data_IF_076404463592
#
_entry.id   IF_076404463592
#
_cell.length_a   1.000
_cell.length_b   1.000
_cell.length_c   1.000
_cell.angle_alpha   90.00
_cell.angle_beta   90.00
_cell.angle_gamma   90.00
#
_symmetry.space_group_name_H-M   'P 1'
#
loop_
_entity.id
_entity.type
_entity.pdbx_description
1 polymer ?
#
# COMPACT_ATOMS: atom_id res chain seq x y z
N UNK A 1 23.00 -11.38 3.81
CA UNK A 1 23.46 -10.22 3.73
C UNK A 1 22.55 -9.42 2.49
N UNK A 2 21.75 -8.53 2.45
CA UNK A 2 21.34 -8.10 1.26
C UNK A 2 22.13 -6.87 0.94
N UNK A 3 23.22 -6.43 1.40
CA UNK A 3 23.72 -5.18 0.75
C UNK A 3 24.78 -4.65 2.06
N UNK A 4 25.06 -3.89 1.86
CA UNK A 4 25.73 -3.16 2.77
C UNK A 4 25.73 -1.35 2.40
N UNK A 5 26.01 -0.97 3.91
CA UNK A 5 25.41 0.95 4.04
C UNK A 5 27.03 1.24 4.31
N UNK A 6 26.84 2.26 3.50
CA UNK A 6 28.22 3.23 3.28
C UNK A 6 28.01 4.41 4.09
N UNK A 7 28.35 4.83 5.16
CA UNK A 7 28.06 6.28 5.92
C UNK A 7 29.58 6.94 6.21
N UNK A 8 29.12 8.34 6.03
CA UNK A 8 30.20 9.38 5.67
C UNK A 8 31.02 9.31 7.45
N UNK A 9 32.22 9.20 7.66
CA UNK A 9 32.48 8.56 8.89
C UNK A 9 32.56 9.67 9.75
N UNK A 10 32.91 11.01 9.47
CA UNK A 10 32.67 12.29 10.35
C UNK A 10 31.78 12.79 10.53
N UNK A 11 31.24 12.97 11.96
CA UNK A 11 29.78 13.21 12.46
C UNK A 11 29.05 14.67 12.34
N UNK A 12 30.89 15.85 11.87
CA UNK A 12 30.48 17.37 11.45
C UNK A 12 29.91 17.06 10.27
N UNK A 13 31.02 16.40 9.30
CA UNK A 13 29.82 16.39 7.44
C UNK A 13 28.32 15.67 7.84
N UNK A 14 28.29 14.92 8.98
CA UNK A 14 26.46 14.09 9.12
C UNK A 14 25.89 15.16 9.30
N UNK A 15 26.18 16.02 10.57
CA UNK A 15 25.80 16.84 10.36
C UNK A 15 25.05 18.37 9.48
N UNK A 16 26.51 18.25 9.33
CA UNK A 16 26.02 19.54 8.04
C UNK A 16 25.32 18.92 6.36
N UNK A 17 25.52 17.66 6.21
CA UNK A 17 24.88 16.71 5.24
C UNK A 17 23.22 16.92 5.37
N UNK A 18 22.52 16.44 6.99
CA UNK A 18 21.83 16.50 7.11
C UNK A 18 21.01 15.14 6.72
N UNK A 19 19.27 15.26 6.35
CA UNK A 19 18.27 14.37 6.20
C UNK A 19 17.34 14.85 5.12
N UNK A 20 17.08 14.06 4.61
CA UNK A 20 15.65 14.70 2.89
C UNK A 20 14.09 13.67 4.08
N UNK A 21 13.35 14.21 4.71
CA UNK A 21 12.65 13.96 5.50
C UNK A 21 13.26 13.31 6.52
N UNK A 22 13.60 11.68 6.67
CA UNK A 22 13.83 10.94 7.41
C UNK A 22 15.20 10.17 7.07
N UNK A 23 15.77 10.22 5.92
CA UNK A 23 16.81 9.47 5.31
C UNK A 23 17.78 10.29 5.51
N UNK A 24 18.80 9.28 6.38
CA UNK A 24 20.37 10.56 5.97
C UNK A 24 20.56 10.46 4.88
N UNK A 25 21.11 12.06 4.40
CA UNK A 25 22.06 12.27 3.23
C UNK A 25 23.31 12.06 3.03
N UNK A 26 24.13 11.47 4.35
CA UNK A 26 24.96 10.90 4.82
C UNK A 26 25.21 9.30 5.03
N UNK A 27 24.60 8.56 4.27
CA UNK A 27 24.52 7.08 3.94
C UNK A 27 23.86 7.27 2.36
N UNK A 28 24.03 5.56 1.89
CA UNK A 28 23.93 4.96 1.08
C UNK A 28 24.54 3.60 1.20
N UNK A 29 22.78 3.01 0.21
CA UNK A 29 23.04 1.30 0.77
C UNK A 29 23.50 1.04 -0.80
N UNK A 30 24.18 0.03 -0.64
CA UNK A 30 24.90 -0.92 -1.92
C UNK A 30 23.92 -1.75 -1.67
N UNK A 31 23.08 -2.71 -2.37
CA UNK A 31 22.26 -4.14 -2.37
C UNK A 31 22.97 -4.51 -3.34
N UNK A 32 23.20 -6.04 -2.55
CA UNK A 32 23.70 -6.96 -3.55
C UNK A 32 23.03 -7.45 -5.33
N UNK A 33 23.46 -7.83 -5.72
CA UNK A 33 22.53 -8.95 -6.88
C UNK A 33 21.32 -9.81 -6.06
N UNK A 34 19.83 -9.62 -6.96
CA UNK A 34 19.00 -10.31 -5.93
C UNK A 34 19.28 -11.46 -6.38
N UNK A 35 18.57 -12.13 -5.80
CA UNK A 35 18.58 -14.14 -6.01
C UNK A 35 17.43 -14.07 -6.48
N UNK A 36 17.78 -14.86 -7.74
CA UNK A 36 16.92 -15.25 -8.75
C UNK A 36 16.26 -17.04 -8.48
N UNK A 37 15.38 -17.42 -8.47
CA UNK A 37 14.86 -19.02 -8.62
C UNK A 37 13.50 -19.03 -9.45
N UNK A 38 13.28 -20.38 -10.05
CA UNK A 38 12.65 -20.93 -10.59
C UNK A 38 11.29 -21.26 -10.19
N UNK A 39 10.12 -21.09 -10.52
CA UNK A 39 8.86 -21.91 -9.98
C UNK A 39 7.95 -21.37 -10.86
N UNK A 40 6.75 -22.73 -10.92
CA UNK A 40 5.54 -22.79 -11.61
C UNK A 40 4.14 -21.46 -11.27
N UNK A 41 3.90 -20.95 -12.30
CA UNK A 41 2.86 -19.84 -12.18
C UNK A 41 1.16 -20.64 -11.80
N UNK A 42 0.86 -21.28 -10.43
CA UNK A 42 -0.64 -21.65 -10.20
C UNK A 42 -1.39 -20.83 -10.81
N UNK A 43 -1.74 -19.74 -10.75
CA UNK A 43 -2.70 -18.79 -11.09
C UNK A 43 -2.06 -17.58 -11.29
N UNK A 44 -3.29 -16.47 -11.72
CA UNK A 44 -3.07 -15.27 -11.45
C UNK A 44 -4.30 -13.95 -10.96
N UNK A 45 -4.00 -13.58 -9.86
CA UNK A 45 -5.04 -12.98 -8.92
C UNK A 45 -5.15 -11.62 -9.35
N UNK A 46 -5.96 -10.51 -9.20
CA UNK A 46 -6.07 -9.21 -8.92
C UNK A 46 -6.04 -8.43 -7.36
N UNK A 47 -5.07 -8.22 -7.00
CA UNK A 47 -5.06 -7.54 -5.59
C UNK A 47 -5.40 -5.79 -5.92
N UNK A 48 -6.50 -5.29 -4.67
CA UNK A 48 -6.97 -3.91 -5.15
C UNK A 48 -6.03 -2.82 -4.20
N UNK A 49 -5.19 -2.43 -4.13
CA UNK A 49 -4.50 -1.12 -3.20
C UNK A 49 -5.60 -0.29 -2.38
N UNK A 50 -5.00 0.54 -2.02
CA UNK A 50 -5.34 1.59 -1.22
C UNK A 50 -6.51 3.02 -2.34
N UNK A 51 -5.41 2.89 -2.95
CA UNK A 51 -5.92 4.35 -4.49
C UNK A 51 -6.82 3.18 -5.01
N UNK A 52 -7.40 2.20 -5.18
CA UNK A 52 -7.91 1.16 -6.37
C UNK A 52 -7.48 0.91 -7.24
N UNK A 53 -6.07 1.34 -7.16
CA UNK A 53 -5.31 0.16 -8.43
C UNK A 53 -5.45 -1.10 -7.86
N UNK A 54 -5.55 -1.83 -9.68
CA UNK A 54 -5.55 -3.00 -9.49
C UNK A 54 -4.02 -4.03 -9.86
N UNK A 55 -3.68 -4.95 -9.15
CA UNK A 55 -2.32 -5.42 -9.32
C UNK A 55 -2.37 -6.57 -9.66
N UNK A 56 -2.34 -7.12 -10.78
CA UNK A 56 -1.89 -8.47 -11.06
C UNK A 56 -0.90 -9.48 -10.32
N UNK A 57 -1.37 -10.48 -9.38
CA UNK A 57 -0.22 -11.06 -8.69
C UNK A 57 0.13 -12.76 -9.13
N UNK A 58 1.15 -13.24 -9.28
CA UNK A 58 1.05 -14.51 -9.97
C UNK A 58 0.96 -15.07 -8.60
N UNK A 59 0.26 -16.25 -8.60
CA UNK A 59 0.28 -17.16 -7.14
C UNK A 59 1.40 -18.40 -7.50
N UNK A 60 2.12 -18.58 -6.99
CA UNK A 60 3.06 -19.70 -7.57
C UNK A 60 3.50 -21.03 -6.73
N UNK A 61 3.71 -22.01 -7.24
CA UNK A 61 4.33 -22.83 -6.55
C UNK A 61 5.53 -22.65 -5.30
N UNK A 62 5.31 -22.90 -4.21
CA UNK A 62 6.29 -22.78 -2.82
C UNK A 62 7.87 -22.48 -3.38
N UNK A 63 8.54 -21.51 -3.42
CA UNK A 63 10.09 -21.61 -3.66
C UNK A 63 10.90 -20.73 -3.26
N UNK A 64 12.06 -21.11 -2.47
CA UNK A 64 12.34 -20.76 -1.87
C UNK A 64 13.49 -19.73 -1.92
N UNK A 65 13.50 -18.31 -1.55
CA UNK A 65 14.52 -17.14 -2.22
C UNK A 65 14.48 -15.92 -1.53
N UNK A 66 16.17 -15.79 -1.21
CA UNK A 66 16.74 -14.91 -0.38
C UNK A 66 16.44 -15.25 1.52
N UNK A 67 16.79 -15.95 1.45
CA UNK A 67 15.78 -16.79 3.21
C UNK A 67 14.43 -16.74 3.35
N UNK A 68 13.13 -16.87 2.70
CA UNK A 68 12.25 -16.76 2.78
C UNK A 68 11.47 -18.03 1.61
N UNK A 69 10.38 -18.69 1.67
CA UNK A 69 9.34 -19.03 1.21
C UNK A 69 8.39 -18.08 0.41
N UNK A 70 8.65 -17.75 -1.19
CA UNK A 70 8.10 -16.98 -1.65
C UNK A 70 6.80 -17.82 -2.82
N UNK A 71 5.37 -17.51 -2.81
CA UNK A 71 4.17 -18.14 -2.75
C UNK A 71 3.59 -17.11 -4.11
N UNK A 72 3.90 -15.96 -3.78
CA UNK A 72 3.51 -14.81 -4.31
C UNK A 72 4.13 -13.85 -5.25
N UNK A 73 4.29 -13.46 -6.39
CA UNK A 73 4.93 -12.56 -6.75
C UNK A 73 4.23 -11.46 -7.67
N UNK A 74 4.75 -9.74 -7.94
CA UNK A 74 3.99 -8.81 -8.61
C UNK A 74 4.13 -9.27 -10.15
N UNK A 75 3.29 -8.95 -11.00
CA UNK A 75 3.53 -8.58 -12.34
C UNK A 75 3.20 -7.16 -12.75
N UNK A 76 2.86 -6.21 -11.63
CA UNK A 76 2.88 -4.97 -11.68
C UNK A 76 1.45 -4.07 -12.03
N UNK A 77 1.50 -4.30 -13.38
CA UNK A 77 0.14 -4.05 -14.15
C UNK A 77 -0.04 -4.82 -15.42
N UNK A 78 -0.94 -4.53 -16.20
CA UNK A 78 -1.87 -5.34 -17.14
C UNK A 78 -0.22 -5.57 -18.23
N UNK A 79 -0.05 -4.30 -18.82
CA UNK A 79 1.66 -4.18 -19.14
C UNK A 79 2.22 -4.87 -19.86
N UNK A 80 2.84 -4.44 -18.36
CA UNK A 80 4.01 -5.75 -17.59
C UNK A 80 3.79 -7.03 -18.27
N UNK A 81 2.31 -7.56 -17.28
CA UNK A 81 1.91 -9.21 -17.33
C UNK A 81 2.13 -9.26 -19.03
N UNK A 82 1.54 -8.66 -19.76
CA UNK A 82 1.64 -8.66 -21.28
C UNK A 82 2.66 -8.61 -21.68
N UNK A 83 3.84 -7.56 -21.78
CA UNK A 83 4.75 -7.52 -22.16
C UNK A 83 5.74 -8.88 -21.85
N UNK A 84 5.78 -9.70 -20.20
CA UNK A 84 6.68 -10.67 -20.11
C UNK A 84 5.36 -11.78 -20.68
N UNK A 85 4.65 -12.03 -21.11
CA UNK A 85 3.68 -12.84 -21.65
C UNK A 85 3.65 -14.19 -20.33
N UNK A 86 3.32 -13.80 -19.29
CA UNK A 86 3.11 -14.73 -18.04
C UNK A 86 1.79 -15.28 -18.48
N UNK A 87 1.97 -16.72 -18.31
CA UNK A 87 0.78 -17.32 -18.22
C UNK A 87 0.44 -18.47 -17.12
N UNK A 88 -0.77 -18.65 -16.46
CA UNK A 88 -0.64 -19.97 -16.26
C UNK A 88 -0.39 -21.24 -16.77
N UNK A 89 0.14 -22.03 -15.61
CA UNK A 89 1.11 -22.89 -15.84
C UNK A 89 2.64 -22.79 -16.56
N UNK A 90 3.47 -21.57 -16.63
CA UNK A 90 4.55 -21.40 -17.19
C UNK A 90 5.30 -21.31 -16.20
N UNK A 91 6.52 -21.84 -16.47
CA UNK A 91 7.98 -21.73 -15.65
C UNK A 91 8.29 -20.65 -15.68
N UNK A 92 8.99 -19.70 -14.42
CA UNK A 92 9.25 -18.28 -14.28
C UNK A 92 10.21 -17.86 -13.67
N UNK A 93 11.28 -16.99 -13.83
CA UNK A 93 11.83 -16.52 -12.67
C UNK A 93 11.83 -15.54 -12.39
N UNK A 94 11.53 -15.40 -10.59
CA UNK A 94 10.88 -15.27 -9.51
C UNK A 94 12.56 -14.19 -8.92
N UNK A 95 12.35 -13.26 -8.55
CA UNK A 95 13.60 -12.53 -7.80
C UNK A 95 12.76 -11.68 -7.10
N UNK A 96 14.15 -11.91 -5.67
CA UNK A 96 13.52 -11.13 -4.29
C UNK A 96 15.26 -10.56 -4.12
N UNK A 97 14.88 -9.22 -4.32
CA UNK A 97 15.67 -8.01 -3.81
C UNK A 97 15.70 -7.65 -2.14
N UNK A 98 16.42 -8.27 -1.06
CA UNK A 98 16.31 -8.24 0.20
C UNK A 98 15.01 -8.23 0.81
N UNK A 99 13.95 -6.92 1.14
CA UNK A 99 13.04 -7.16 1.92
C UNK A 99 12.02 -6.21 1.24
N UNK A 100 12.20 -6.70 -0.40
CA UNK A 100 11.51 -6.31 -1.19
C UNK A 100 10.24 -7.36 -1.97
N UNK A 101 8.94 -6.43 -2.64
CA UNK A 101 8.41 -7.38 -2.98
C UNK A 101 8.48 -8.34 -3.91
N UNK A 102 8.65 -9.84 -4.20
CA UNK A 102 8.98 -10.61 -4.80
C UNK A 102 7.98 -10.31 -6.23
N UNK A 103 9.00 -10.63 -7.25
CA UNK A 103 8.44 -9.97 -8.71
C UNK A 103 8.96 -11.16 -9.95
N UNK A 104 8.10 -11.16 -10.72
CA UNK A 104 8.29 -12.22 -12.04
C UNK A 104 9.54 -11.08 -13.06
N UNK A 105 10.47 -11.82 -13.10
CA UNK A 105 11.65 -11.69 -14.11
C UNK A 105 10.90 -11.60 -15.45
N UNK A 106 11.08 -13.01 -15.65
CA UNK A 106 10.77 -13.13 -17.06
C UNK A 106 9.98 -14.82 -16.85
N UNK A 107 9.67 -15.54 -18.61
CA UNK A 107 9.21 -16.90 -18.45
C UNK A 107 9.72 -17.32 -19.46
N UNK A 108 9.91 -18.54 -18.89
CA UNK A 108 11.02 -19.47 -19.26
C UNK A 108 10.25 -20.86 -20.75
N UNK A 109 10.10 -19.65 -21.72
CA UNK A 109 9.01 -19.73 -23.17
C UNK A 109 9.61 -21.19 -23.63
N UNK A 110 10.84 -21.60 -23.71
CA UNK A 110 10.85 -23.28 -24.09
C UNK A 110 10.51 -24.03 -22.98
N UNK A 111 9.86 -23.74 -21.79
CA UNK A 111 9.47 -24.77 -20.93
C UNK A 111 7.91 -24.88 -20.62
N UNK A 112 7.29 -23.92 -21.98
CA UNK A 112 6.05 -23.63 -21.63
C UNK A 112 5.41 -25.22 -22.21
N UNK A 113 4.34 -25.76 -21.42
CA UNK A 113 3.67 -26.75 -22.23
C UNK A 113 1.94 -26.45 -21.99
N UNK A 114 1.40 -26.47 -23.46
CA UNK A 114 0.45 -26.00 -23.49
C UNK A 114 0.00 -24.26 -24.05
N UNK A 115 -1.45 -24.62 -24.33
CA UNK A 115 -1.74 -22.77 -24.70
C UNK A 115 -3.11 -22.17 -23.74
N UNK A 116 -2.28 -21.96 -22.16
CA UNK A 116 -2.70 -21.17 -21.58
C UNK A 116 -2.89 -19.44 -22.19
N UNK A 117 -4.02 -18.89 -22.04
CA UNK A 117 -4.70 -17.64 -22.38
C UNK A 117 -4.24 -17.05 -21.57
N UNK A 118 -3.51 -15.75 -22.44
CA UNK A 118 -2.57 -14.32 -21.80
C UNK A 118 -3.61 -13.50 -21.14
N UNK A 119 -3.06 -12.97 -20.05
CA UNK A 119 -3.70 -12.14 -18.52
C UNK A 119 -4.31 -11.20 -19.55
N UNK A 120 -5.47 -11.17 -18.91
CA UNK A 120 -6.51 -9.50 -19.14
C UNK A 120 -7.14 -9.37 -17.82
N UNK A 121 -6.47 -7.83 -18.02
CA UNK A 121 -7.26 -6.99 -16.64
C UNK A 121 -8.89 -7.53 -16.69
N UNK A 122 -9.53 -7.44 -15.27
CA UNK A 122 -10.85 -7.66 -15.72
C UNK A 122 -11.56 -6.02 -15.18
N UNK A 123 -12.57 -5.48 -16.17
CA UNK A 123 -12.93 -4.61 -16.05
C UNK A 123 -14.36 -4.46 -15.03
N UNK A 124 -14.04 -5.09 -14.17
CA UNK A 124 -14.81 -4.38 -12.84
C UNK A 124 -13.93 -5.46 -11.96
N UNK A 125 -14.23 -4.61 -10.49
CA UNK A 125 -13.56 -4.66 -9.49
C UNK A 125 -13.44 -6.10 -8.81
N UNK A 126 -12.65 -7.11 -8.33
CA UNK A 126 -13.00 -8.77 -8.19
C UNK A 126 -13.59 -8.48 -6.59
N UNK A 127 -13.41 -7.29 -6.08
CA UNK A 127 -14.15 -7.08 -4.83
C UNK A 127 -15.05 -6.56 -4.46
N UNK A 128 -15.94 -5.54 -5.35
CA UNK A 128 -16.85 -4.72 -5.12
C UNK A 128 -17.98 -4.49 -5.99
N UNK A 129 -17.47 -5.34 -7.54
CA UNK A 129 -17.91 -4.94 -8.94
C UNK A 129 -17.96 -3.07 -9.28
N UNK A 130 -17.24 -3.17 -8.83
CA UNK A 130 -17.29 -1.43 -9.65
C UNK A 130 -16.42 -1.33 -10.66
N UNK A 131 -16.84 -0.27 -11.71
CA UNK A 131 -15.91 -0.44 -12.50
C UNK A 131 -14.68 0.05 -12.59
N UNK A 132 -13.60 -0.89 -13.41
CA UNK A 132 -12.13 -0.33 -12.97
C UNK A 132 -11.75 0.20 -14.70
N UNK A 133 -10.84 1.73 -13.70
CA UNK A 133 -11.02 2.19 -15.24
C UNK A 133 -9.54 2.65 -15.28
N UNK A 134 -9.00 2.59 -16.38
CA UNK A 134 -7.57 3.31 -16.67
C UNK A 134 -7.22 4.74 -17.86
N UNK A 135 -6.87 5.61 -16.91
CA UNK A 135 -6.64 7.00 -16.89
C UNK A 135 -5.57 6.37 -18.66
N UNK A 136 -6.15 7.37 -20.03
CA UNK A 136 -5.11 7.52 -20.67
C UNK A 136 -4.22 7.45 -20.89
N UNK A 137 -3.03 8.60 -19.50
CA UNK A 137 -1.84 8.77 -19.20
C UNK A 137 -1.46 7.17 -18.60
N UNK A 138 -1.94 6.49 -17.54
CA UNK A 138 -1.52 5.86 -16.82
C UNK A 138 -1.91 4.36 -17.02
N UNK A 139 -0.76 3.63 -16.54
CA UNK A 139 -0.79 2.21 -17.13
C UNK A 139 -1.43 1.45 -16.25
N UNK A 140 -1.71 1.63 -14.87
CA UNK A 140 -2.60 0.83 -13.90
C UNK A 140 -4.28 1.29 -14.17
N UNK A 141 -4.87 0.00 -14.21
CA UNK A 141 -6.46 0.21 -13.98
C UNK A 141 -7.02 0.53 -12.49
N UNK A 142 -7.99 1.51 -12.43
CA UNK A 142 -8.50 1.89 -10.42
C UNK A 142 -9.73 1.25 -10.56
N UNK A 143 -10.37 0.45 -9.42
CA UNK A 143 -10.88 0.50 -8.63
C UNK A 143 -12.11 2.10 -8.57
N UNK A 144 -13.23 2.73 -9.19
CA UNK A 144 -14.00 3.20 -8.78
C UNK A 144 -14.76 3.89 -7.90
N UNK A 145 -14.74 2.30 -6.79
CA UNK A 145 -15.89 2.22 -6.07
C UNK A 145 -15.44 2.94 -4.70
N UNK A 146 -13.63 3.38 -4.84
CA UNK A 146 -13.90 4.32 -3.35
C UNK A 146 -13.68 4.03 -2.09
N UNK A 147 -14.35 4.17 -1.07
CA UNK A 147 -14.03 3.93 0.42
C UNK A 147 -15.29 2.60 0.51
N UNK A 148 -16.38 2.61 -1.05
CA UNK A 148 -17.21 1.81 -1.17
C UNK A 148 -16.84 0.66 -1.25
N UNK A 149 -16.14 -0.01 -2.00
CA UNK A 149 -14.95 -0.86 -2.03
C UNK A 149 -14.08 -1.07 -0.35
N UNK A 150 -14.49 -3.16 -0.14
CA UNK A 150 -13.95 -2.89 1.17
C UNK A 150 -12.72 -3.28 0.86
N UNK A 151 -11.65 -3.80 0.11
CA UNK A 151 -10.57 -3.57 0.05
C UNK A 151 -9.51 -2.50 0.26
N UNK A 152 -10.51 -1.51 -0.54
CA UNK A 152 -9.57 0.04 -0.56
C UNK A 152 -10.11 0.88 0.79
N UNK A 153 -11.39 0.10 1.67
CA UNK A 153 -11.71 0.84 2.88
C UNK A 153 -10.56 0.21 4.00
N UNK A 154 -10.11 -1.03 3.68
CA UNK A 154 -9.31 -1.96 4.84
C UNK A 154 -7.93 -1.03 4.83
N UNK A 155 -7.34 -0.95 3.41
CA UNK A 155 -6.03 0.25 3.62
C UNK A 155 -6.02 1.21 3.26
N UNK A 156 -7.06 1.68 3.53
CA UNK A 156 -7.30 3.76 3.89
C UNK A 156 -7.39 3.49 5.53
N UNK A 157 -7.93 2.03 5.97
CA UNK A 157 -7.62 2.78 7.50
C UNK A 157 -6.51 2.18 8.20
N UNK A 158 -6.33 1.26 7.52
CA UNK A 158 -4.27 0.26 8.00
C UNK A 158 -3.45 1.47 7.68
N UNK A 159 -4.07 2.16 6.36
CA UNK A 159 -2.51 3.58 6.24
C UNK A 159 -2.63 4.75 7.26
N UNK A 160 -4.28 5.06 7.35
CA UNK A 160 -4.84 5.86 8.67
C UNK A 160 -3.48 5.86 9.81
N UNK A 161 -4.12 4.33 10.39
CA UNK A 161 -3.77 3.67 11.74
C UNK A 161 -1.95 3.72 11.91
N UNK A 162 -1.25 3.78 10.68
CA UNK A 162 0.36 3.52 10.29
C UNK A 162 0.71 4.75 11.39
N UNK A 163 2.19 3.82 11.73
CA UNK A 163 2.88 4.81 12.71
C UNK A 163 3.60 5.79 12.26
N UNK A 164 3.56 6.11 10.94
CA UNK A 164 4.12 7.38 9.93
C UNK A 164 2.38 7.97 9.89
N UNK A 165 1.61 8.20 9.73
CA UNK A 165 0.10 9.00 9.81
C UNK A 165 -0.27 9.46 11.34
N UNK A 166 -1.34 8.54 11.78
CA UNK A 166 -2.12 9.24 13.14
C UNK A 166 -1.87 8.42 13.91
N UNK A 167 -1.04 6.96 13.87
CA UNK A 167 -0.66 5.93 15.00
C UNK A 167 -1.58 5.58 15.80
N UNK A 168 -2.08 4.61 15.65
CA UNK A 168 -3.21 3.68 16.10
C UNK A 168 -2.55 2.33 16.26
N UNK A 169 -1.87 2.34 17.87
CA UNK A 169 -1.22 1.09 18.05
C UNK A 169 -2.26 0.03 18.49
N UNK A 170 -2.04 -1.05 17.86
CA UNK A 170 -3.19 -2.46 18.22
C UNK A 170 -3.99 -2.30 17.02
N UNK A 171 -3.93 -1.29 15.93
CA UNK A 171 -4.84 -1.28 15.05
C UNK A 171 -4.36 -2.29 14.02
N UNK A 172 -4.06 -3.61 13.65
CA UNK A 172 -3.40 -4.19 12.99
C UNK A 172 -4.21 -4.46 11.48
N UNK A 173 -3.82 -5.21 10.21
CA UNK A 173 -4.57 -5.72 9.83
C UNK A 173 -5.56 -6.83 9.94
N UNK A 174 -5.57 -7.76 10.80
CA UNK A 174 -6.37 -8.90 11.18
C UNK A 174 -7.61 -8.38 12.39
N UNK A 175 -7.19 -7.01 12.64
CA UNK A 175 -8.14 -6.40 13.34
C UNK A 175 -9.15 -5.52 12.60
N UNK A 176 -8.85 -4.64 11.88
CA UNK A 176 -9.02 -3.91 10.74
C UNK A 176 -10.00 -4.88 9.41
N UNK A 177 -9.22 -6.04 9.51
CA UNK A 177 -10.79 -7.04 8.44
C UNK A 177 -11.38 -7.54 8.94
N UNK A 178 -11.46 -7.73 10.62
CA UNK A 178 -12.63 -8.11 11.12
C UNK A 178 -13.56 -6.56 11.13
N UNK A 179 -13.19 -5.58 11.30
CA UNK A 179 -14.37 -4.97 11.55
C UNK A 179 -14.71 -4.14 10.21
N UNK A 180 -14.16 -4.33 9.27
CA UNK A 180 -14.60 -3.99 8.11
C UNK A 180 -15.50 -5.07 7.45
N UNK A 181 -15.37 -6.56 7.60
CA UNK A 181 -15.85 -7.15 7.24
C UNK A 181 -17.41 -7.97 8.13
N UNK A 182 -17.57 -7.26 9.57
CA UNK A 182 -18.29 -7.43 9.92
C UNK A 182 -19.30 -6.63 9.93
N UNK A 183 -18.89 -5.16 9.15
CA UNK A 183 -19.78 -3.94 8.70
C UNK A 183 -19.42 -2.76 9.87
N UNK A 184 -19.10 -3.09 11.01
CA UNK A 184 -18.77 -2.17 12.02
C UNK A 184 -17.99 -0.75 11.89
N UNK A 185 -17.31 -0.58 10.72
CA UNK A 185 -16.51 0.76 10.37
C UNK A 185 -16.98 0.33 8.64
N UNK A 186 -17.19 1.70 8.45
CA UNK A 186 -18.16 1.85 6.98
C UNK A 186 -16.74 3.41 6.62
N UNK A 187 -16.32 4.36 7.42
CA UNK A 187 -15.58 5.60 7.59
C UNK A 187 -14.13 5.35 7.98
N UNK A 188 -13.40 6.62 7.99
CA UNK A 188 -12.29 6.52 9.07
C UNK A 188 -13.01 7.30 10.14
N UNK A 189 -13.94 8.27 10.32
CA UNK A 189 -14.38 8.53 11.60
C UNK A 189 -15.02 7.48 12.59
N UNK A 190 -15.47 6.38 11.62
CA UNK A 190 -16.28 5.70 12.63
C UNK A 190 -14.93 5.13 13.52
N UNK A 191 -14.28 4.79 13.42
CA UNK A 191 -12.92 4.56 14.46
C UNK A 191 -12.63 4.83 15.71
N UNK A 192 -13.29 6.45 15.62
CA UNK A 192 -13.23 7.50 16.70
C UNK A 192 -14.84 7.02 17.58
N UNK A 193 -15.88 6.17 17.01
CA UNK A 193 -17.06 5.50 17.27
C UNK A 193 -17.02 4.98 18.07
N UNK A 194 -15.96 3.36 17.95
CA UNK A 194 -15.90 2.46 18.41
C UNK A 194 -15.89 2.10 20.24
N UNK A 195 -17.02 1.74 20.97
CA UNK A 195 -16.69 1.32 22.12
C UNK A 195 -15.83 -0.36 22.26
N UNK A 196 -15.84 -0.41 23.55
CA UNK A 196 -15.41 -1.23 24.81
C UNK A 196 -16.38 -2.89 23.66
N UNK A 197 -17.19 -2.34 23.58
CA UNK A 197 -18.60 -3.83 23.52
C UNK A 197 -18.54 -4.01 22.03
N UNK A 198 -18.54 -2.99 21.54
CA UNK A 198 -18.04 -3.57 19.68
C UNK A 198 -16.74 -4.17 19.48
N UNK A 199 -15.63 -3.22 20.03
CA UNK A 199 -14.24 -4.43 19.94
C UNK A 199 -14.29 -5.96 20.93
N UNK A 200 -14.89 -5.91 21.55
CA UNK A 200 -14.99 -7.62 22.85
C UNK A 200 -16.08 -8.28 22.29
N UNK A 201 -16.75 -8.02 20.86
CA UNK A 201 -17.49 -8.87 20.27
C UNK A 201 -16.85 -9.63 19.13
N UNK A 202 -15.25 -8.80 18.90
CA UNK A 202 -14.76 -9.54 17.67
C UNK A 202 -13.50 -10.83 18.21
N UNK A 203 -13.37 -11.66 17.25
CA UNK A 203 -13.21 -12.71 17.66
C UNK A 203 -11.66 -12.41 18.42
N UNK A 204 -11.09 -13.60 18.85
CA UNK A 204 -10.34 -13.61 19.88
C UNK A 204 -9.73 -11.57 20.44
N UNK A 205 -10.32 -11.01 20.74
CA UNK A 205 -10.57 -9.77 21.34
C UNK A 205 -10.50 -10.18 22.77
N UNK A 206 -9.40 -9.76 23.50
CA UNK A 206 -9.66 -9.70 25.47
C UNK A 206 -10.40 -8.21 25.35
N UNK A 207 -10.45 -7.96 26.88
CA UNK A 207 -11.17 -6.91 27.00
C UNK A 207 -9.98 -5.96 27.30
N UNK A 208 -8.69 -6.04 27.70
CA UNK A 208 -7.37 -5.77 28.12
C UNK A 208 -7.06 -4.83 26.70
N UNK A 209 -7.06 -5.80 25.41
CA UNK A 209 -6.66 -5.33 23.81
C UNK A 209 -7.65 -4.25 23.33
N UNK A 210 -9.04 -4.41 24.03
CA UNK A 210 -9.85 -3.93 23.18
C UNK A 210 -9.92 -2.49 23.88
N UNK A 211 -9.74 -2.15 25.65
CA UNK A 211 -9.08 -1.22 26.29
C UNK A 211 -7.97 -0.46 25.46
N UNK A 212 -6.90 -1.15 25.26
CA UNK A 212 -5.65 -0.63 24.74
C UNK A 212 -5.68 0.28 23.30
N UNK A 213 -6.89 -0.20 22.48
CA UNK A 213 -7.20 0.43 21.23
C UNK A 213 -7.83 1.43 21.57
N UNK A 214 -8.97 1.29 22.63
CA UNK A 214 -9.80 2.56 22.98
C UNK A 214 -8.72 3.72 23.37
N UNK A 215 -7.79 3.60 24.32
CA UNK A 215 -6.79 4.41 24.29
C UNK A 215 -5.97 5.06 23.61
N UNK A 216 -5.61 3.94 22.11
CA UNK A 216 -4.73 4.64 21.23
C UNK A 216 -5.60 5.28 20.25
N UNK A 217 -6.68 5.06 20.38
CA UNK A 217 -7.43 5.78 19.62
C UNK A 217 -7.41 7.17 20.00
N UNK A 218 -7.96 7.79 21.41
CA UNK A 218 -8.21 8.82 21.82
C UNK A 218 -6.46 9.54 21.99
N UNK A 219 -5.17 8.80 22.12
CA UNK A 219 -3.97 9.34 22.19
C UNK A 219 -3.93 9.89 20.61
N UNK A 220 -4.62 8.96 19.59
CA UNK A 220 -4.54 9.59 18.06
C UNK A 220 -4.73 10.71 18.18
N UNK A 221 -5.68 11.11 19.02
CA UNK A 221 -6.60 13.11 18.44
C UNK A 221 -5.40 13.68 18.27
N UNK A 222 -4.20 13.69 19.09
CA UNK A 222 -3.27 14.26 19.18
C UNK A 222 -2.44 14.78 18.38
N UNK A 223 -2.52 14.07 17.31
CA UNK A 223 -1.47 14.42 15.84
C UNK A 223 -1.48 15.50 14.92
N UNK A 224 -0.25 15.68 14.25
CA UNK A 224 -0.03 17.08 14.03
C UNK A 224 -0.71 17.13 12.34
N UNK A 225 -1.09 18.60 11.97
CA UNK A 225 -1.59 18.40 10.65
C UNK A 225 -0.92 17.64 9.52
N UNK A 226 0.40 17.33 9.36
CA UNK A 226 1.57 16.87 8.56
C UNK A 226 1.03 15.39 8.52
N UNK A 227 0.71 14.81 9.55
CA UNK A 227 0.81 13.61 10.10
C UNK A 227 -0.65 12.88 9.52
N UNK A 228 -1.78 13.79 10.00
CA UNK A 228 -3.39 13.61 9.68
C UNK A 228 -3.52 13.90 7.86
N UNK A 229 -3.00 14.46 7.65
CA UNK A 229 -2.94 14.90 6.35
C UNK A 229 -2.20 13.74 5.05
N UNK A 230 -1.20 13.14 5.72
CA UNK A 230 -0.73 11.97 5.13
C UNK A 230 -1.40 10.69 5.14
N UNK A 231 -2.03 10.94 6.88
CA UNK A 231 -2.90 9.75 6.68
C UNK A 231 -4.31 10.01 6.25
N UNK A 232 -4.79 10.90 5.61
CA UNK A 232 -6.19 10.70 4.49
C UNK A 232 -6.06 9.93 3.13
N UNK A 233 -4.74 9.92 3.29
CA UNK A 233 -3.87 8.92 1.74
C UNK A 233 -4.63 9.51 0.36
N UNK A 234 -4.39 10.79 0.57
CA UNK A 234 -4.85 11.78 -0.66
C UNK A 234 -3.94 11.19 -1.93
N UNK A 235 -4.15 10.72 -2.92
CA UNK A 235 -3.04 10.20 -4.08
C UNK A 235 -2.45 11.87 -4.51
N UNK A 236 -1.17 11.24 -4.64
CA UNK A 236 -0.27 12.18 -4.42
C UNK A 236 0.70 12.87 -3.52
N UNK A 237 -0.36 12.74 -2.37
CA UNK A 237 0.20 13.18 -1.14
C UNK A 237 0.91 12.74 -0.43
N UNK A 238 2.12 12.65 -0.05
CA UNK A 238 3.21 12.05 0.14
C UNK A 238 3.82 12.69 1.62
N UNK A 239 4.43 12.04 2.61
CA UNK A 239 4.95 12.68 3.52
C UNK A 239 5.47 14.28 3.71
N UNK A 240 6.14 14.57 2.59
CA UNK A 240 7.03 15.57 2.01
C UNK A 240 5.86 16.49 1.83
N UNK A 241 4.95 15.98 0.71
CA UNK A 241 3.63 17.01 0.57
C UNK A 241 3.13 17.50 1.61
N UNK A 242 2.91 16.98 2.48
CA UNK A 242 1.82 17.01 3.73
C UNK A 242 2.54 17.33 4.44
N UNK A 243 3.52 17.71 4.91
CA UNK A 243 5.14 18.62 5.48
C UNK A 243 4.63 20.17 4.77
N UNK A 244 4.92 19.89 3.59
CA UNK A 244 5.28 21.54 2.98
C UNK A 244 3.57 22.04 2.52
N UNK A 245 2.25 21.52 2.72
CA UNK A 245 1.50 21.87 2.77
C UNK A 245 0.82 22.64 3.80
N UNK A 246 1.02 21.57 5.13
CA UNK A 246 1.08 22.05 6.61
C UNK A 246 1.86 23.21 7.17
N UNK A 247 2.98 23.53 6.63
CA UNK A 247 3.97 24.51 6.48
C UNK A 247 3.54 25.96 6.10
N UNK A 248 3.00 25.77 4.85
CA UNK A 248 2.44 27.02 3.72
C UNK A 248 1.00 27.70 4.40
N UNK A 249 -0.19 26.34 5.15
CA UNK A 249 -1.31 27.02 5.44
C UNK A 249 -1.50 26.84 6.70
N UNK A 250 -0.73 26.35 7.66
CA UNK A 250 -0.88 26.23 8.76
C UNK A 250 -1.44 25.37 9.75
N UNK A 251 -2.87 25.61 9.27
CA UNK A 251 -4.31 24.79 9.56
C UNK A 251 -5.06 24.43 8.28
N UNK A 252 -6.14 23.31 8.94
CA UNK A 252 -6.66 22.72 8.04
C UNK A 252 -7.49 23.12 7.27
N UNK A 253 -8.42 24.23 7.89
CA UNK A 253 -9.59 25.14 7.45
C UNK A 253 -9.28 26.11 6.33
N UNK A 254 -8.01 26.29 6.29
CA UNK A 254 -7.01 27.27 5.38
C UNK A 254 -6.84 26.43 4.12
N UNK A 255 -6.32 25.10 4.23
CA UNK A 255 -6.55 23.81 3.23
C UNK A 255 -7.30 24.41 2.31
N UNK A 256 -8.78 23.80 3.44
CA UNK A 256 -9.85 23.38 2.93
C UNK A 256 -11.00 24.74 2.01
N UNK A 257 -10.65 25.97 2.80
CA UNK A 257 -11.15 27.15 2.02
C UNK A 257 -10.60 27.56 0.43
N UNK A 258 -9.36 27.01 0.22
CA UNK A 258 -8.47 27.43 -0.64
C UNK A 258 -8.66 26.24 -1.86
N UNK A 259 -9.08 24.79 -1.88
CA UNK A 259 -9.68 23.87 -2.57
C UNK A 259 -10.90 24.73 -3.31
N UNK A 260 -12.07 25.21 -2.39
CA UNK A 260 -13.28 25.98 -3.09
C UNK A 260 -12.88 26.80 -4.03
N UNK A 261 -11.87 27.96 -3.58
CA UNK A 261 -11.81 29.14 -4.42
C UNK A 261 -11.46 28.63 -5.80
N UNK A 262 -10.36 27.37 -5.88
CA UNK A 262 -10.01 26.97 -6.72
C UNK A 262 -11.02 26.15 -7.90
N UNK A 263 -12.33 25.73 -7.34
CA UNK A 263 -13.45 25.16 -8.07
C UNK A 263 -14.03 26.59 -8.94
N UNK A 264 -14.54 27.22 -8.02
CA UNK A 264 -14.70 28.65 -8.68
C UNK A 264 -14.40 29.31 -10.01
N UNK A 265 -12.97 29.41 -9.26
CA UNK A 265 -12.45 30.15 -10.47
C UNK A 265 -11.88 29.28 -12.27
N UNK A 266 -12.43 27.75 -12.05
CA UNK A 266 -12.31 26.94 -13.33
C UNK A 266 -13.52 26.88 -13.95
N UNK A 267 -14.92 27.42 -13.31
CA UNK A 267 -15.93 27.53 -14.20
C UNK A 267 -16.35 28.51 -14.65
N UNK A 268 -15.55 29.94 -14.62
CA UNK A 268 -15.50 31.19 -15.20
C UNK A 268 -14.53 31.30 -16.30
N UNK A 269 -14.18 30.31 -17.37
CA UNK A 269 -13.67 30.23 -18.29
C UNK A 269 -13.81 29.11 -19.35
#
# INVERSE_FOLDING_TARGET
IDGVVYKVNRLELQRRMGFVTREPRWAVAHKFPAQEQLTTVLGIEVQVGRTGKLTPVAKLAPVFVSGVTVTNATLHNEDEARRKDVRVGDTVVVRRAGDVIPEVVSVLLDKRVGEAPQFTMPRECPVCGSTAVREADEADYRCTGGLFCSAQRKQAILHFAQRRAVEVEGLGDKLVEQLVDAKVIHTLPDLYRLGLTALASLDRMADKSAQNIVAALEKSKQTTLPRFLFGLGIRHVGEATAKALAKHFGQLDTIMDRSEERRVGKECR
#
